data_IF_838679333668
#
_entry.id   IF_838679333668
#
_cell.length_a   1.000
_cell.length_b   1.000
_cell.length_c   1.000
_cell.angle_alpha   90.00
_cell.angle_beta   90.00
_cell.angle_gamma   90.00
#
_symmetry.space_group_name_H-M   'P 1'
#
loop_
_entity.id
_entity.type
_entity.pdbx_description
1 polymer ?
#
# COMPACT_ATOMS: atom_id res chain seq x y z
N UNK A 1 -13.49 19.57 15.21
CA UNK A 1 -12.97 18.40 15.54
C UNK A 1 -13.07 17.61 14.37
N UNK A 2 -12.35 17.33 12.99
CA UNK A 2 -12.57 15.99 11.98
C UNK A 2 -10.77 15.29 12.29
N UNK A 3 -11.25 13.93 12.70
CA UNK A 3 -10.29 13.02 12.51
C UNK A 3 -9.53 13.27 11.13
N UNK A 4 -8.39 13.57 11.50
CA UNK A 4 -7.60 12.81 10.54
C UNK A 4 -7.37 11.72 9.73
N UNK A 5 -7.52 11.30 8.22
CA UNK A 5 -7.19 10.19 7.90
C UNK A 5 -7.84 8.89 8.81
N UNK A 6 -9.12 8.12 8.49
CA UNK A 6 -8.77 6.91 9.10
C UNK A 6 -8.82 6.18 7.78
N UNK A 7 -7.71 5.19 8.14
CA UNK A 7 -7.37 4.25 6.75
C UNK A 7 -8.61 3.38 7.01
N UNK A 8 -9.35 2.62 6.32
CA UNK A 8 -10.38 1.55 5.90
C UNK A 8 -9.49 0.15 5.49
N UNK A 9 -10.03 -0.81 5.72
CA UNK A 9 -8.90 -1.98 5.13
C UNK A 9 -10.10 -2.77 4.38
N UNK A 10 -9.86 -3.13 3.37
CA UNK A 10 -11.01 -3.70 2.67
C UNK A 10 -10.74 -4.70 1.66
N UNK A 11 -11.72 -6.07 1.98
CA UNK A 11 -11.14 -7.22 1.43
C UNK A 11 -11.49 -7.04 -0.27
N UNK A 12 -10.58 -7.71 -0.69
CA UNK A 12 -10.17 -8.01 -2.06
C UNK A 12 -11.30 -9.20 -2.98
N UNK A 13 -11.63 -9.75 -1.73
CA UNK A 13 -12.24 -11.33 -1.99
C UNK A 13 -14.31 -10.87 -2.27
N UNK A 14 -14.30 -10.45 -1.06
CA UNK A 14 -15.70 -10.53 -0.52
C UNK A 14 -16.18 -8.98 -0.39
N UNK A 15 -15.29 -8.05 -0.23
CA UNK A 15 -15.62 -6.58 -0.35
C UNK A 15 -15.53 -5.95 1.06
N UNK A 16 -15.71 -6.74 2.19
CA UNK A 16 -15.82 -6.56 3.90
C UNK A 16 -14.84 -5.21 4.47
N UNK A 17 -15.17 -4.54 4.63
CA UNK A 17 -14.67 -3.36 5.69
C UNK A 17 -14.22 -3.96 6.57
N UNK A 18 -12.55 -3.05 7.35
CA UNK A 18 -12.71 -3.55 8.53
C UNK A 18 -11.68 -2.18 9.53
N UNK A 19 -11.75 -1.78 10.34
CA UNK A 19 -11.26 -0.37 10.87
C UNK A 19 -9.69 -0.92 11.62
N UNK A 20 -9.20 -2.24 11.11
CA UNK A 20 -7.96 -2.58 11.52
C UNK A 20 -7.68 -3.64 10.70
N UNK A 21 -5.91 -3.61 10.31
CA UNK A 21 -5.84 -5.09 9.71
C UNK A 21 -5.28 -6.06 10.84
N UNK A 22 -6.43 -7.40 10.33
CA UNK A 22 -5.90 -8.91 10.93
C UNK A 22 -5.43 -9.53 10.49
N UNK A 23 -4.70 -9.28 8.67
CA UNK A 23 -4.14 -10.29 8.31
C UNK A 23 -5.46 -11.48 7.51
N UNK A 24 -6.11 -11.90 8.37
CA UNK A 24 -7.72 -12.42 7.91
C UNK A 24 -8.62 -11.54 7.57
N UNK A 25 -9.58 -12.06 6.63
CA UNK A 25 -10.77 -11.31 6.67
C UNK A 25 -12.09 -12.08 7.41
N UNK A 26 -12.38 -11.08 8.42
CA UNK A 26 -13.70 -11.80 9.52
C UNK A 26 -14.90 -12.31 8.83
N UNK A 27 -15.22 -12.26 7.36
CA UNK A 27 -16.26 -12.41 6.55
C UNK A 27 -16.10 -13.18 5.97
N UNK A 28 -14.95 -13.62 4.96
CA UNK A 28 -14.87 -14.89 4.14
C UNK A 28 -13.99 -15.45 4.36
N UNK A 29 -13.06 -15.29 5.58
CA UNK A 29 -11.70 -16.12 6.32
C UNK A 29 -10.72 -16.11 5.33
N UNK A 30 -10.80 -15.35 4.15
CA UNK A 30 -9.61 -15.60 2.63
C UNK A 30 -8.70 -14.38 3.71
N UNK A 31 -6.88 -15.30 3.36
CA UNK A 31 -5.67 -14.46 4.29
C UNK A 31 -4.87 -13.62 3.48
N UNK A 32 -4.53 -12.47 3.82
CA UNK A 32 -3.59 -11.84 2.54
C UNK A 32 -4.69 -10.86 1.76
N UNK A 33 -5.59 -10.68 2.11
CA UNK A 33 -6.77 -9.97 1.35
C UNK A 33 -7.46 -8.66 1.30
N UNK A 34 -7.07 -8.33 2.90
CA UNK A 34 -7.45 -6.77 3.21
C UNK A 34 -6.31 -5.80 2.51
N UNK A 35 -6.81 -4.69 1.61
CA UNK A 35 -6.09 -3.79 0.97
C UNK A 35 -6.33 -2.29 1.94
N UNK A 36 -5.23 -1.87 2.06
CA UNK A 36 -5.98 -0.15 2.42
C UNK A 36 -6.42 0.76 1.84
N UNK A 37 -7.35 1.17 2.10
CA UNK A 37 -7.95 2.34 1.41
C UNK A 37 -7.70 3.74 2.27
N UNK A 38 -7.11 4.47 1.66
CA UNK A 38 -7.43 6.26 2.21
C UNK A 38 -8.72 6.51 2.03
N UNK A 39 -9.46 6.54 3.49
CA UNK A 39 -11.05 7.35 2.98
C UNK A 39 -10.51 8.83 2.27
N UNK A 40 -10.72 9.09 0.91
CA UNK A 40 -10.37 10.18 0.26
C UNK A 40 -10.89 12.10 0.81
N UNK A 41 -9.88 12.28 1.26
CA UNK A 41 -10.32 13.73 1.98
C UNK A 41 -10.43 14.64 0.26
N UNK A 42 -11.10 15.76 0.26
CA UNK A 42 -11.48 16.53 -0.94
C UNK A 42 -10.22 16.45 -1.23
N UNK A 43 -8.97 16.48 -2.14
CA UNK A 43 -7.98 17.09 -2.85
C UNK A 43 -7.91 18.05 -3.36
N UNK A 44 -7.91 19.11 -2.80
CA UNK A 44 -7.67 20.97 -3.60
C UNK A 44 -6.78 20.03 -4.48
N UNK A 45 -6.98 20.71 -5.86
CA UNK A 45 -5.61 21.24 -6.57
C UNK A 45 -4.43 21.73 -6.27
N UNK A 46 -3.42 20.95 -6.34
CA UNK A 46 -2.33 22.16 -6.05
C UNK A 46 -1.51 21.53 -4.83
N UNK A 47 -0.52 20.82 -5.34
CA UNK A 47 1.03 19.77 -4.04
C UNK A 47 1.71 19.15 -5.04
N UNK A 48 3.01 19.71 -5.01
CA UNK A 48 4.22 19.18 -5.63
C UNK A 48 3.74 17.33 -5.23
N UNK A 49 4.54 16.80 -6.69
CA UNK A 49 4.95 15.61 -6.54
C UNK A 49 5.37 15.19 -5.31
N UNK A 50 5.64 13.88 -4.85
CA UNK A 50 6.84 13.70 -3.97
C UNK A 50 8.20 13.11 -5.17
N UNK A 51 9.08 13.78 -5.13
CA UNK A 51 10.12 13.52 -6.07
C UNK A 51 10.54 12.37 -5.17
N UNK A 52 10.13 10.83 -5.93
CA UNK A 52 10.51 9.88 -5.30
C UNK A 52 11.80 9.56 -5.88
N UNK A 53 12.34 8.20 -5.31
CA UNK A 53 13.28 7.79 -5.13
C UNK A 53 14.47 8.35 -6.76
N UNK A 54 15.48 9.00 -6.64
CA UNK A 54 16.00 9.48 -7.92
C UNK A 54 16.48 8.45 -8.85
N UNK A 55 16.64 7.03 -8.62
CA UNK A 55 17.28 6.48 -9.09
C UNK A 55 18.73 5.94 -8.56
N UNK A 56 19.44 5.29 -8.65
CA UNK A 56 20.87 5.16 -8.63
C UNK A 56 21.39 5.88 -9.82
N UNK A 57 22.17 6.64 -9.21
CA UNK A 57 22.91 7.53 -10.43
C UNK A 57 23.74 6.89 -11.41
N UNK A 58 24.09 6.05 -11.58
CA UNK A 58 24.68 4.92 -12.15
C UNK A 58 23.80 3.78 -12.80
N UNK A 59 23.81 3.36 -14.06
CA UNK A 59 23.02 2.57 -14.61
C UNK A 59 23.20 1.33 -13.86
N UNK A 60 22.06 0.66 -12.73
CA UNK A 60 21.78 -0.13 -12.27
C UNK A 60 21.05 -1.71 -13.28
N UNK A 61 22.59 -2.17 -13.60
CA UNK A 61 21.86 -3.24 -14.26
C UNK A 61 21.24 -4.39 -14.03
N UNK A 62 20.03 -4.73 -14.73
CA UNK A 62 18.92 -5.78 -14.15
C UNK A 62 19.98 -7.31 -14.35
N UNK A 63 20.24 -7.50 -12.67
CA UNK A 63 20.46 -9.41 -12.76
C UNK A 63 19.68 -10.47 -12.08
N UNK A 64 19.79 -11.33 -12.46
CA UNK A 64 19.49 -12.68 -12.34
C UNK A 64 19.76 -12.56 -10.93
N UNK A 65 18.41 -13.25 -10.11
CA UNK A 65 18.36 -13.29 -8.45
C UNK A 65 19.04 -14.41 -8.16
N UNK A 66 19.33 -15.16 -9.27
CA UNK A 66 20.00 -16.28 -8.71
C UNK A 66 21.80 -16.36 -8.75
N UNK A 67 21.90 -14.90 -9.37
CA UNK A 67 23.83 -14.85 -9.18
C UNK A 67 23.76 -13.62 -7.99
N UNK A 68 22.97 -13.14 -7.27
CA UNK A 68 23.39 -12.42 -6.26
C UNK A 68 23.66 -13.22 -4.99
N UNK A 69 25.23 -12.82 -4.27
CA UNK A 69 25.72 -13.05 -3.31
C UNK A 69 25.43 -12.46 -2.02
N UNK A 70 25.32 -13.04 -0.94
CA UNK A 70 24.58 -12.91 0.18
C UNK A 70 26.19 -12.55 0.97
N UNK A 71 26.36 -10.66 0.60
CA UNK A 71 27.81 -10.70 1.92
C UNK A 71 26.94 -10.57 3.34
#
# INVERSE_FOLDING_TARGET
MVNKNRSVYVCAECGAQASKWSGQCGDCGSWNTLQEQLAASPSLKGGLKPAGYPGPASSAEVRVLAEVDAV
#
